data_IF_811408242769
#
_entry.id   IF_811408242769
#
_cell.length_a   1.000
_cell.length_b   1.000
_cell.length_c   1.000
_cell.angle_alpha   90.00
_cell.angle_beta   90.00
_cell.angle_gamma   90.00
#
_symmetry.space_group_name_H-M   'P 1'
#
loop_
_entity.id
_entity.type
_entity.pdbx_description
1 polymer ?
#
# COMPACT_ATOMS: atom_id res chain seq x y z
N UNK A 1 69.51 -35.96 38.15
CA UNK A 1 69.64 -35.08 36.99
C UNK A 1 68.72 -34.51 36.96
N UNK A 2 68.57 -32.87 36.85
CA UNK A 2 67.08 -32.25 36.38
C UNK A 2 67.74 -31.33 35.12
N UNK A 3 67.49 -32.17 34.42
CA UNK A 3 67.55 -31.20 32.89
C UNK A 3 66.72 -30.51 32.82
N UNK A 4 66.55 -29.10 33.28
CA UNK A 4 65.88 -28.14 32.66
C UNK A 4 66.04 -27.88 31.31
N UNK A 5 65.16 -27.97 30.24
CA UNK A 5 64.81 -27.64 29.00
C UNK A 5 64.68 -26.10 28.97
N UNK A 6 65.83 -25.39 28.92
CA UNK A 6 65.81 -23.71 28.57
C UNK A 6 65.82 -23.74 26.92
N UNK A 7 64.50 -23.41 27.19
CA UNK A 7 64.42 -23.15 25.63
C UNK A 7 64.70 -22.27 24.99
N UNK A 8 65.34 -21.93 23.80
CA UNK A 8 65.82 -20.89 23.41
C UNK A 8 65.54 -19.70 23.75
N UNK A 9 65.79 -18.18 24.02
CA UNK A 9 64.82 -16.90 23.81
C UNK A 9 64.18 -16.88 22.93
N UNK A 10 65.03 -16.92 21.62
CA UNK A 10 64.52 -16.66 20.32
C UNK A 10 63.34 -17.12 19.97
N UNK A 11 62.87 -18.50 20.59
CA UNK A 11 61.98 -19.41 20.22
C UNK A 11 60.64 -18.80 20.88
N UNK A 12 61.01 -18.78 22.39
CA UNK A 12 59.98 -18.30 23.20
C UNK A 12 59.58 -16.50 22.80
N UNK A 13 60.05 -15.43 22.36
CA UNK A 13 60.32 -14.44 22.12
C UNK A 13 59.20 -14.21 20.64
N UNK A 14 59.33 -15.00 19.55
CA UNK A 14 58.64 -15.54 18.62
C UNK A 14 57.27 -15.94 19.04
N UNK A 15 56.98 -17.18 19.52
CA UNK A 15 55.98 -17.38 20.50
C UNK A 15 55.12 -16.69 20.98
N UNK A 16 56.12 -15.88 22.11
CA UNK A 16 55.03 -14.31 22.59
C UNK A 16 54.49 -13.48 21.48
N UNK A 17 55.23 -13.01 20.08
CA UNK A 17 54.90 -12.15 19.06
C UNK A 17 53.35 -13.29 18.71
N UNK A 18 53.25 -14.25 18.48
CA UNK A 18 52.13 -14.69 17.60
C UNK A 18 51.05 -14.43 18.85
N UNK A 19 51.24 -15.01 19.80
CA UNK A 19 50.51 -15.05 21.25
C UNK A 19 49.99 -13.49 21.16
N UNK A 20 50.53 -12.89 20.87
CA UNK A 20 50.45 -11.40 21.18
C UNK A 20 49.43 -10.85 19.50
N UNK A 21 49.45 -11.10 18.60
CA UNK A 21 48.40 -10.92 17.23
C UNK A 21 47.21 -12.19 17.55
N UNK A 22 47.12 -12.67 18.00
CA UNK A 22 46.32 -13.88 17.91
C UNK A 22 45.39 -12.93 19.26
N UNK A 23 45.64 -12.95 20.74
CA UNK A 23 45.18 -11.96 21.48
C UNK A 23 44.55 -10.56 20.91
N UNK A 24 45.20 -9.62 20.05
CA UNK A 24 45.05 -8.60 19.33
C UNK A 24 43.48 -9.14 18.30
N UNK A 25 44.04 -9.97 17.84
CA UNK A 25 42.48 -10.55 16.84
C UNK A 25 40.98 -10.65 17.67
N UNK A 26 41.53 -11.42 18.87
CA UNK A 26 40.32 -11.85 19.86
C UNK A 26 39.88 -10.70 20.12
N UNK A 27 40.84 -9.96 20.64
CA UNK A 27 39.97 -8.16 21.26
C UNK A 27 39.47 -7.68 20.67
N UNK A 28 39.76 -7.64 19.14
CA UNK A 28 38.73 -6.86 17.76
C UNK A 28 37.50 -8.07 17.65
N UNK A 29 37.27 -9.18 17.65
CA UNK A 29 36.40 -10.00 17.10
C UNK A 29 35.43 -9.57 18.41
N UNK A 30 35.82 -9.33 19.83
CA UNK A 30 35.08 -9.53 21.20
C UNK A 30 34.50 -8.11 21.05
N UNK A 31 35.24 -7.06 20.48
CA UNK A 31 34.74 -5.33 20.39
C UNK A 31 33.66 -5.92 19.09
N UNK A 32 33.20 -6.73 18.00
CA UNK A 32 32.62 -6.45 17.34
C UNK A 32 31.26 -7.22 17.87
N UNK A 33 31.39 -8.15 18.82
CA UNK A 33 30.11 -8.69 19.10
C UNK A 33 29.72 -8.24 20.69
N UNK A 34 30.58 -7.04 21.06
CA UNK A 34 30.14 -6.54 22.06
C UNK A 34 29.05 -5.26 21.58
N UNK A 35 29.51 -4.94 20.31
CA UNK A 35 28.95 -4.01 19.19
C UNK A 35 27.70 -4.44 18.65
N UNK A 36 27.55 -5.79 18.21
CA UNK A 36 25.93 -6.45 18.14
C UNK A 36 25.60 -6.93 18.97
N UNK A 37 26.03 -6.90 20.06
CA UNK A 37 25.60 -7.27 21.56
C UNK A 37 24.52 -5.80 21.85
N UNK A 38 24.87 -4.57 21.84
CA UNK A 38 24.74 -3.18 22.15
C UNK A 38 23.46 -2.93 20.99
N UNK A 39 23.14 -3.65 19.76
CA UNK A 39 22.43 -2.97 18.64
C UNK A 39 21.26 -3.69 18.56
N UNK A 40 21.40 -5.47 19.28
CA UNK A 40 20.08 -5.88 19.55
C UNK A 40 19.46 -5.88 20.86
N UNK A 41 20.28 -5.08 21.74
CA UNK A 41 19.79 -4.18 22.93
C UNK A 41 19.06 -2.97 22.56
N UNK A 42 19.35 -2.07 21.64
CA UNK A 42 18.76 -1.18 21.45
C UNK A 42 17.25 -1.18 20.52
N UNK A 43 17.61 -2.73 19.30
CA UNK A 43 16.27 -3.07 18.85
C UNK A 43 15.46 -3.87 19.82
N UNK A 44 15.42 -4.26 20.44
CA UNK A 44 14.58 -4.90 21.64
C UNK A 44 13.43 -3.63 22.53
N UNK A 45 14.85 -2.47 22.84
CA UNK A 45 14.30 -1.16 23.18
C UNK A 45 13.29 -0.46 22.80
N UNK A 46 13.67 0.07 21.16
CA UNK A 46 12.77 0.15 20.66
C UNK A 46 11.53 -0.67 19.72
N UNK A 47 11.75 -1.26 20.04
CA UNK A 47 10.90 -2.58 19.19
C UNK A 47 9.63 -2.35 20.18
N UNK A 48 10.11 -2.98 21.42
CA UNK A 48 9.23 -2.32 22.74
C UNK A 48 8.43 -1.54 22.99
N UNK A 49 9.18 -0.34 23.01
CA UNK A 49 8.47 1.28 22.79
C UNK A 49 7.57 1.09 21.81
N UNK A 50 7.63 1.05 20.31
CA UNK A 50 6.48 1.06 19.60
C UNK A 50 5.84 -0.01 19.53
N UNK A 51 5.96 -1.16 20.01
CA UNK A 51 4.27 -2.11 20.51
C UNK A 51 3.91 -2.10 21.78
N UNK A 52 4.13 -0.79 22.48
CA UNK A 52 3.51 -0.48 23.57
C UNK A 52 3.02 0.76 23.27
N UNK A 53 3.50 1.29 22.31
CA UNK A 53 2.89 2.99 21.55
C UNK A 53 1.66 2.10 20.59
N UNK A 54 1.83 1.51 19.95
CA UNK A 54 0.56 0.74 19.08
C UNK A 54 -0.49 -0.06 19.68
N UNK A 55 -0.22 -0.65 20.78
CA UNK A 55 -1.30 -1.30 21.57
C UNK A 55 -2.19 -0.41 22.36
N UNK A 56 -1.17 0.84 22.81
CA UNK A 56 -2.26 2.17 23.35
C UNK A 56 -3.37 2.61 22.78
N UNK A 57 -2.60 2.88 21.16
CA UNK A 57 -3.29 3.60 20.40
C UNK A 57 -4.52 2.73 20.01
N UNK A 58 -4.69 1.38 19.57
CA UNK A 58 -5.53 0.41 19.43
C UNK A 58 -6.31 0.54 20.48
N UNK A 59 -5.99 0.66 21.75
CA UNK A 59 -7.01 0.61 22.54
C UNK A 59 -8.02 1.34 22.97
N UNK A 60 -6.96 2.97 22.52
CA UNK A 60 -7.73 4.08 22.65
C UNK A 60 -9.09 3.97 21.87
N UNK A 61 -8.40 3.72 20.35
CA UNK A 61 -9.41 3.64 19.29
C UNK A 61 -10.65 2.85 19.17
N UNK A 62 -10.01 1.60 19.87
CA UNK A 62 -11.35 0.39 20.44
C UNK A 62 -11.85 1.73 21.31
N UNK A 63 -11.82 1.94 22.26
CA UNK A 63 -12.70 2.36 23.49
C UNK A 63 -13.68 3.66 23.01
N UNK A 64 -12.66 4.14 22.25
CA UNK A 64 -13.67 5.68 21.70
C UNK A 64 -14.91 5.13 20.37
N UNK A 65 -14.44 3.96 19.62
CA UNK A 65 -15.67 3.17 18.56
C UNK A 65 -16.41 2.58 19.54
N UNK A 66 -16.41 1.77 20.70
CA UNK A 66 -17.27 1.07 21.42
C UNK A 66 -18.35 2.50 22.21
N UNK A 67 -17.13 3.26 22.64
CA UNK A 67 -17.72 4.28 23.22
C UNK A 67 -18.99 4.88 22.48
N UNK A 68 -18.68 5.62 21.13
CA UNK A 68 -19.46 5.89 20.08
C UNK A 68 -20.70 5.11 20.01
N UNK A 69 -20.84 3.55 20.16
CA UNK A 69 -21.84 2.53 19.34
C UNK A 69 -22.49 2.84 20.20
N UNK A 70 -22.15 2.79 21.61
CA UNK A 70 -23.12 3.04 23.17
C UNK A 70 -24.17 3.72 22.75
N UNK A 71 -22.89 5.45 23.25
CA UNK A 71 -23.59 6.64 22.79
C UNK A 71 -24.82 6.86 21.13
N UNK A 72 -24.57 6.33 20.52
CA UNK A 72 -26.10 6.28 19.19
C UNK A 72 -26.98 5.32 19.28
N UNK A 73 -26.69 4.48 20.36
CA UNK A 73 -27.49 3.31 21.07
C UNK A 73 -28.39 4.47 21.60
N UNK A 74 -28.29 4.72 22.75
CA UNK A 74 -28.76 5.72 23.38
C UNK A 74 -29.51 6.42 23.27
N UNK A 75 -29.37 7.25 22.36
CA UNK A 75 -29.93 8.05 21.43
C UNK A 75 -30.88 7.94 21.20
N UNK A 76 -30.87 6.46 20.27
CA UNK A 76 -32.16 5.59 19.21
C UNK A 76 -33.28 5.59 20.11
N UNK A 77 -32.66 4.85 21.45
CA UNK A 77 -33.60 4.31 22.40
C UNK A 77 -34.23 5.47 23.15
N UNK A 78 -33.83 7.36 23.20
CA UNK A 78 -34.19 7.82 23.85
C UNK A 78 -35.28 9.08 22.81
N UNK A 79 -35.13 8.79 21.53
CA UNK A 79 -35.95 9.09 20.38
C UNK A 79 -37.25 8.07 20.41
N UNK A 80 -37.01 6.78 20.76
CA UNK A 80 -37.85 5.60 20.54
C UNK A 80 -38.98 6.38 22.09
N UNK A 81 -38.51 6.88 23.19
CA UNK A 81 -39.26 7.27 24.36
C UNK A 81 -39.79 8.03 23.98
N UNK A 82 -39.40 9.81 23.15
CA UNK A 82 -40.00 10.74 22.91
C UNK A 82 -40.95 10.66 21.70
N UNK A 83 -40.68 9.95 20.94
CA UNK A 83 -41.91 9.26 20.23
C UNK A 83 -43.03 9.04 20.90
N UNK A 84 -42.97 8.04 21.81
CA UNK A 84 -44.32 7.25 22.32
C UNK A 84 -44.71 8.22 22.89
N UNK A 85 -44.01 9.28 23.87
CA UNK A 85 -44.65 10.34 24.59
C UNK A 85 -45.53 11.20 23.69
N UNK A 86 -44.81 11.63 22.02
CA UNK A 86 -45.61 12.73 21.64
C UNK A 86 -46.75 12.39 21.34
N UNK A 87 -46.83 11.03 21.04
CA UNK A 87 -47.82 10.15 20.13
C UNK A 87 -48.94 9.88 21.24
N UNK A 88 -48.79 9.78 22.54
CA UNK A 88 -49.78 9.07 23.72
C UNK A 88 -50.32 10.55 24.35
N UNK A 89 -49.78 11.75 24.42
CA UNK A 89 -50.14 12.42 24.97
C UNK A 89 -50.91 13.64 24.60
N UNK A 90 -51.24 13.62 22.94
CA UNK A 90 -52.02 14.63 21.81
C UNK A 90 -53.22 14.23 22.00
N UNK A 91 -53.89 12.16 22.22
CA UNK A 91 -55.63 12.10 22.41
C UNK A 91 -55.57 12.51 23.89
N UNK A 92 -54.58 13.10 25.16
CA UNK A 92 -55.21 13.02 26.22
C UNK A 92 -55.29 14.91 26.03
N UNK A 93 -54.48 15.76 25.36
CA UNK A 93 -54.79 17.18 25.71
C UNK A 93 -55.61 17.41 24.71
N UNK A 94 -56.60 16.95 23.31
CA UNK A 94 -57.40 16.85 22.45
C UNK A 94 -58.74 16.23 23.78
N UNK A 95 -58.62 15.59 24.82
CA UNK A 95 -59.86 14.94 25.32
C UNK A 95 -60.02 15.96 26.67
N UNK A 96 -58.95 16.79 27.24
CA UNK A 96 -58.79 17.99 27.90
C UNK A 96 -59.54 19.17 27.59
N UNK A 97 -58.80 19.79 26.23
CA UNK A 97 -59.34 20.34 25.59
C UNK A 97 -61.04 20.41 25.34
N UNK A 98 -61.72 19.61 25.00
CA UNK A 98 -63.12 19.12 25.23
C UNK A 98 -63.64 19.14 26.46
N UNK A 99 -63.35 18.60 27.45
CA UNK A 99 -63.80 18.75 29.07
C UNK A 99 -63.80 20.03 29.47
N UNK A 100 -62.58 20.87 28.90
CA UNK A 100 -62.37 22.43 29.92
C UNK A 100 -63.49 23.14 28.80
N UNK A 101 -64.03 22.92 27.41
CA UNK A 101 -64.73 23.53 26.89
C UNK A 101 -66.31 23.00 27.10
N UNK A 102 -66.66 21.96 27.99
CA UNK A 102 -68.36 21.38 28.39
C UNK A 102 -68.12 22.14 29.04
N UNK A 103 -67.38 21.94 30.14
CA UNK A 103 -66.73 23.02 31.57
C UNK A 103 -67.31 24.29 31.39
N UNK A 104 -66.74 25.43 30.48
CA UNK A 104 -67.16 26.60 30.41
C UNK A 104 -68.19 26.63 30.07
N UNK A 105 -68.90 25.98 28.95
CA UNK A 105 -69.86 26.13 28.13
C UNK A 105 -71.48 25.84 29.53
N UNK A 106 -70.86 24.35 30.35
CA UNK A 106 -71.74 24.59 31.52
C UNK A 106 -71.67 25.62 32.87
N UNK A 107 -70.91 25.95 32.48
CA UNK A 107 -70.43 27.54 33.56
C UNK A 107 -71.45 29.09 33.34
N UNK A 108 -71.25 28.95 32.11
CA UNK A 108 -72.02 29.99 31.64
C UNK A 108 -73.65 29.82 31.10
N UNK A 109 -73.86 28.42 30.88
CA UNK A 109 -75.27 28.03 31.10
C UNK A 109 -75.73 28.25 32.11
N UNK A 110 -75.62 27.72 33.11
CA UNK A 110 -75.61 28.39 34.85
C UNK A 110 -75.77 29.75 35.09
N UNK A 111 -74.87 30.80 34.65
CA UNK A 111 -74.76 32.09 34.62
C UNK A 111 -76.19 32.42 34.30
N UNK A 112 -76.13 32.00 32.58
CA UNK A 112 -77.53 32.74 31.78
C UNK A 112 -79.12 31.99 33.04
N UNK A 113 -79.05 30.44 33.57
CA UNK A 113 -80.20 30.43 34.21
C UNK A 113 -80.46 30.80 35.32
N UNK A 114 -79.30 31.15 36.14
CA UNK A 114 -79.68 32.00 37.50
C UNK A 114 -80.25 33.40 37.08
N UNK A 115 -79.34 34.07 35.99
CA UNK A 115 -80.20 35.33 35.74
C UNK A 115 -81.44 35.19 34.87
N UNK A 116 -81.73 34.40 34.64
CA UNK A 116 -83.44 33.95 33.64
C UNK A 116 -84.43 33.61 35.19
N UNK A 117 -83.67 33.11 36.69
CA UNK A 117 -84.61 32.77 37.01
C UNK A 117 -85.16 33.88 38.31
N UNK A 118 -84.08 35.10 38.07
CA UNK A 118 -84.27 36.06 38.66
C UNK A 118 -85.28 36.99 37.93
N UNK A 119 -85.86 37.00 36.97
CA UNK A 119 -86.53 38.21 36.11
C UNK A 119 -87.88 37.83 36.52
N UNK A 120 -89.00 36.67 37.30
CA UNK A 120 -89.92 36.70 37.44
C UNK A 120 -90.85 36.07 36.23
N UNK A 121 -92.05 35.62 36.44
CA UNK A 121 -92.97 34.35 35.35
C UNK A 121 -93.89 35.96 34.87
N UNK A 122 -93.80 36.65 33.96
CA UNK A 122 -94.10 37.86 33.41
C UNK A 122 -94.28 37.90 32.12
N UNK A 123 -95.00 38.11 31.21
CA UNK A 123 -95.55 38.14 29.72
C UNK A 123 -94.81 38.43 28.87
N UNK A 124 -93.49 38.96 29.18
CA UNK A 124 -91.88 38.48 27.90
C UNK A 124 -91.26 38.19 29.04
N UNK A 125 -90.95 36.75 28.57
CA UNK A 125 -89.73 36.19 29.17
C UNK A 125 -88.95 35.27 28.10
N UNK A 126 -88.55 36.35 27.35
CA UNK A 126 -87.69 35.64 26.30
C UNK A 126 -86.17 35.23 27.02
N UNK A 127 -85.99 36.07 27.86
CA UNK A 127 -84.52 35.51 28.56
C UNK A 127 -85.20 33.49 28.59
N UNK A 128 -85.99 33.49 30.09
CA UNK A 128 -86.70 31.94 30.18
C UNK A 128 -86.79 30.81 29.14
N UNK A 129 -87.48 31.32 27.92
CA UNK A 129 -87.44 30.89 27.14
C UNK A 129 -85.77 30.55 25.72
N UNK A 130 -85.29 31.28 25.81
CA UNK A 130 -84.01 31.76 25.47
C UNK A 130 -82.60 30.40 26.19
N UNK A 131 -82.81 30.58 27.65
CA UNK A 131 -82.40 29.43 28.11
C UNK A 131 -82.74 28.30 27.75
N UNK A 132 -83.82 27.87 28.30
CA UNK A 132 -84.82 26.72 28.09
C UNK A 132 -84.45 25.90 26.94
N UNK A 133 -84.20 26.97 25.41
CA UNK A 133 -83.96 26.66 24.19
C UNK A 133 -82.21 25.65 24.30
N UNK A 134 -82.15 26.46 24.39
CA UNK A 134 -80.38 26.44 24.66
C UNK A 134 -79.73 25.22 25.77
N UNK A 135 -80.68 25.23 26.90
CA UNK A 135 -80.62 23.81 27.95
C UNK A 135 -80.84 22.98 26.66
N UNK A 136 -81.77 22.63 26.40
CA UNK A 136 -82.49 21.48 25.22
C UNK A 136 -81.66 20.95 24.21
N UNK A 137 -80.93 21.65 23.71
CA UNK A 137 -79.93 21.83 23.00
C UNK A 137 -78.37 21.37 23.24
N UNK A 138 -78.34 21.58 24.24
CA UNK A 138 -76.82 20.87 25.04
C UNK A 138 -77.66 19.72 25.99
N UNK A 139 -76.25 18.55 25.17
CA UNK A 139 -76.73 16.93 26.00
C UNK A 139 -76.10 17.02 26.82
N UNK A 140 -76.68 17.70 28.43
CA UNK A 140 -76.27 18.09 29.98
C UNK A 140 -76.63 16.34 30.50
N UNK A 141 -77.30 15.33 30.23
CA UNK A 141 -77.17 14.08 30.51
C UNK A 141 -75.92 13.01 30.06
N UNK A 142 -74.99 13.91 29.29
CA UNK A 142 -73.93 12.88 28.22
C UNK A 142 -72.64 13.54 28.95
N UNK A 143 -71.46 12.84 29.52
CA UNK A 143 -69.85 13.34 29.82
C UNK A 143 -69.22 12.69 28.41
N UNK A 144 -68.32 13.37 28.14
CA UNK A 144 -67.27 12.74 27.38
C UNK A 144 -66.54 11.92 28.07
N UNK A 145 -66.01 10.60 27.31
CA UNK A 145 -65.74 9.71 27.76
C UNK A 145 -64.16 9.67 27.95
N UNK A 146 -63.78 9.04 29.05
CA UNK A 146 -61.90 9.66 29.63
C UNK A 146 -61.95 8.24 29.22
N UNK A 147 -60.17 8.29 28.65
CA UNK A 147 -59.44 6.77 28.81
C UNK A 147 -59.25 6.09 30.78
N UNK A 148 -59.39 4.84 30.84
CA UNK A 148 -58.81 4.53 32.33
C UNK A 148 -57.33 4.46 32.67
N UNK A 149 -56.67 4.48 33.16
CA UNK A 149 -55.39 4.75 33.26
C UNK A 149 -54.71 3.53 33.02
N UNK A 150 -55.20 2.50 33.18
CA UNK A 150 -54.60 0.89 32.73
C UNK A 150 -54.35 1.03 31.26
N UNK A 151 -55.25 1.64 30.83
CA UNK A 151 -55.21 1.77 29.13
C UNK A 151 -54.71 2.93 28.40
N UNK A 152 -54.06 3.52 29.11
CA UNK A 152 -52.68 4.45 29.03
C UNK A 152 -51.62 4.32 28.84
N UNK A 153 -50.39 3.94 27.80
CA UNK A 153 -49.52 3.56 27.79
C UNK A 153 -48.77 3.71 29.16
N UNK A 154 -48.02 3.30 29.56
CA UNK A 154 -47.06 3.80 30.57
C UNK A 154 -45.09 3.19 29.93
N UNK A 155 -44.59 3.97 29.81
CA UNK A 155 -43.32 3.69 29.19
C UNK A 155 -42.34 3.52 30.01
N UNK A 156 -41.75 2.36 30.01
CA UNK A 156 -40.67 1.52 30.59
C UNK A 156 -39.64 1.02 29.81
N UNK A 157 -38.61 1.18 30.37
CA UNK A 157 -36.97 0.18 29.79
C UNK A 157 -37.07 -0.77 30.46
N UNK A 158 -36.45 -1.94 29.36
CA UNK A 158 -36.06 -3.30 29.96
C UNK A 158 -34.55 -3.40 29.43
N UNK A 159 -34.03 -3.57 29.94
CA UNK A 159 -32.09 -3.58 29.76
C UNK A 159 -31.42 -5.25 30.39
N UNK A 160 -30.86 -5.44 29.28
CA UNK A 160 -29.90 -6.53 29.43
C UNK A 160 -28.75 -6.56 29.65
N UNK A 161 -28.39 -6.97 31.07
CA UNK A 161 -26.71 -7.24 31.41
C UNK A 161 -25.94 -8.45 30.68
N UNK A 162 -26.78 -9.19 30.18
CA UNK A 162 -25.71 -10.50 29.35
C UNK A 162 -24.64 -9.60 28.44
N UNK A 163 -24.69 -8.28 28.20
CA UNK A 163 -24.00 -7.78 26.27
C UNK A 163 -22.48 -7.30 27.49
N UNK A 164 -22.32 -7.54 28.39
CA UNK A 164 -21.43 -7.06 29.46
C UNK A 164 -20.35 -7.88 29.43
N UNK A 165 -21.20 -9.05 29.57
CA UNK A 165 -20.38 -10.58 29.78
C UNK A 165 -20.01 -11.05 28.57
N UNK A 166 -20.54 -10.97 27.49
CA UNK A 166 -20.09 -11.32 26.04
C UNK A 166 -18.86 -10.02 25.81
N UNK A 167 -18.67 -8.76 25.70
CA UNK A 167 -18.05 -7.84 25.29
C UNK A 167 -16.87 -8.16 26.30
N UNK A 168 -16.60 -8.33 27.25
CA UNK A 168 -15.89 -8.67 28.10
C UNK A 168 -15.14 -9.70 28.04
N UNK A 169 -15.34 -10.87 27.54
CA UNK A 169 -15.12 -12.41 27.23
C UNK A 169 -14.18 -11.96 25.85
N UNK A 170 -15.01 -11.14 25.15
CA UNK A 170 -14.06 -10.92 23.98
C UNK A 170 -13.09 -9.74 24.27
N UNK A 171 -12.91 -9.02 24.91
CA UNK A 171 -12.22 -7.71 25.26
C UNK A 171 -11.09 -8.71 25.66
N UNK A 172 -10.88 -9.69 26.68
CA UNK A 172 -9.77 -10.72 27.72
C UNK A 172 -9.13 -11.35 26.49
N UNK A 173 -9.49 -11.52 25.49
CA UNK A 173 -9.11 -12.39 24.46
C UNK A 173 -8.97 -11.40 23.18
N UNK A 174 -8.91 -10.27 23.59
CA UNK A 174 -8.88 -9.18 22.12
C UNK A 174 -6.81 -9.01 21.80
N UNK A 175 -6.34 -9.54 20.93
CA UNK A 175 -4.64 -9.22 20.76
C UNK A 175 -3.71 -9.89 21.38
N UNK A 176 -2.59 -10.37 20.70
CA UNK A 176 -1.38 -11.30 21.32
C UNK A 176 0.06 -10.71 21.37
N UNK A 177 0.92 -10.86 22.05
CA UNK A 177 2.28 -10.45 21.95
C UNK A 177 3.06 -11.45 21.93
N UNK A 178 3.71 -11.62 20.85
CA UNK A 178 4.82 -12.42 20.70
C UNK A 178 6.29 -12.22 20.73
N UNK A 179 7.27 -12.77 21.51
CA UNK A 179 8.49 -12.47 21.49
C UNK A 179 9.10 -12.51 20.42
N UNK A 180 8.85 -13.50 19.55
CA UNK A 180 9.58 -13.30 17.81
C UNK A 180 8.83 -13.59 17.17
N UNK A 181 8.39 -12.62 15.75
CA UNK A 181 8.45 -12.35 14.66
C UNK A 181 8.38 -14.22 14.06
N UNK A 182 7.22 -14.63 13.94
CA UNK A 182 7.49 -15.97 13.08
C UNK A 182 8.62 -15.88 11.68
N UNK A 183 8.81 -14.88 10.88
CA UNK A 183 9.69 -14.94 9.82
C UNK A 183 10.25 -13.28 9.79
N UNK A 184 11.31 -13.85 9.62
CA UNK A 184 12.45 -12.34 9.42
C UNK A 184 13.01 -12.47 8.12
N UNK A 185 13.49 -11.21 7.32
CA UNK A 185 14.19 -10.71 6.05
C UNK A 185 15.38 -11.80 6.28
N UNK A 186 16.07 -12.51 5.52
CA UNK A 186 16.97 -13.39 5.69
C UNK A 186 18.51 -12.46 4.51
N UNK A 187 17.84 -11.66 3.40
CA UNK A 187 18.85 -11.46 2.49
C UNK A 187 18.03 -10.39 1.99
N UNK A 188 19.13 -9.42 1.41
CA UNK A 188 18.86 -8.06 0.46
C UNK A 188 19.83 -7.89 -0.34
N UNK A 189 19.15 -8.76 -1.52
CA UNK A 189 20.24 -8.71 -2.77
C UNK A 189 19.75 -7.19 -3.76
N UNK A 190 20.63 -5.78 -3.31
CA UNK A 190 20.49 -5.01 -4.12
C UNK A 190 21.27 -5.04 -5.31
N UNK A 191 20.09 -4.60 -6.25
CA UNK A 191 20.49 -5.04 -7.59
C UNK A 191 20.51 -3.53 -8.44
N UNK A 192 21.00 -3.33 -9.88
CA UNK A 192 20.99 -1.63 -10.30
C UNK A 192 18.93 -1.41 -10.98
N UNK A 193 18.49 -2.04 -10.61
CA UNK A 193 16.80 -1.77 -10.92
C UNK A 193 15.76 -2.15 -10.39
N UNK A 194 16.74 -2.79 -8.95
CA UNK A 194 15.61 -3.15 -7.83
C UNK A 194 16.03 -4.08 -6.80
N UNK A 195 15.09 -4.22 -5.72
CA UNK A 195 15.93 -5.51 -4.64
C UNK A 195 15.28 -6.55 -4.35
N UNK A 196 16.25 -7.67 -4.32
CA UNK A 196 15.05 -9.01 -3.95
C UNK A 196 15.32 -9.05 -2.34
N UNK A 197 14.25 -8.99 -1.98
CA UNK A 197 13.69 -9.35 -0.81
C UNK A 197 13.85 -10.69 -0.46
N UNK A 198 14.30 -11.36 0.18
CA UNK A 198 14.11 -12.90 0.76
C UNK A 198 13.93 -13.19 2.41
N UNK A 199 13.20 -14.26 2.93
CA UNK A 199 12.87 -14.94 4.41
C UNK A 199 12.91 -15.45 4.16
N UNK A 200 13.04 -15.75 5.69
CA UNK A 200 12.80 -17.22 6.18
C UNK A 200 11.88 -17.44 7.53
N UNK A 201 11.32 -18.56 7.77
CA UNK A 201 10.42 -18.75 9.04
C UNK A 201 11.52 -18.87 10.17
N UNK A 202 11.32 -18.36 11.49
CA UNK A 202 12.57 -18.48 12.53
C UNK A 202 11.68 -19.25 14.01
N UNK A 203 10.47 -19.40 13.18
CA UNK A 203 9.84 -20.20 14.33
C UNK A 203 8.96 -21.83 13.77
N UNK A 204 9.78 -22.82 13.95
CA UNK A 204 9.50 -24.24 13.36
C UNK A 204 8.59 -24.80 13.55
N UNK A 205 7.76 -24.08 14.92
CA UNK A 205 6.09 -24.48 15.34
C UNK A 205 4.78 -23.91 14.54
N UNK A 206 5.72 -22.24 13.69
CA UNK A 206 4.35 -21.99 13.00
C UNK A 206 4.46 -22.43 11.44
N UNK A 207 2.77 -22.92 10.93
CA UNK A 207 2.69 -23.22 9.91
C UNK A 207 1.66 -21.95 9.02
N UNK A 208 3.02 -20.94 8.37
CA UNK A 208 2.57 -20.40 7.18
C UNK A 208 1.67 -20.43 6.06
N UNK A 209 0.63 -19.92 5.86
CA UNK A 209 -0.26 -19.97 4.67
C UNK A 209 0.11 -18.98 3.83
N UNK A 210 0.42 -17.86 3.94
CA UNK A 210 0.88 -16.48 3.45
C UNK A 210 1.74 -15.33 4.27
N UNK A 211 2.48 -14.73 3.25
CA UNK A 211 3.48 -13.58 3.39
C UNK A 211 3.29 -12.28 3.27
N UNK A 212 3.32 -10.95 3.76
CA UNK A 212 3.49 -10.34 3.18
C UNK A 212 4.41 -9.45 3.52
N UNK A 213 4.64 -8.73 2.46
CA UNK A 213 6.03 -8.12 2.14
C UNK A 213 5.73 -6.39 2.01
N UNK A 214 5.80 -5.98 2.84
CA UNK A 214 6.04 -3.98 2.95
C UNK A 214 7.27 -3.56 2.10
N UNK A 215 7.18 -2.27 1.92
CA UNK A 215 8.55 -0.93 1.87
C UNK A 215 7.99 0.12 2.53
N UNK A 216 8.40 1.05 2.45
CA UNK A 216 8.81 2.17 2.40
C UNK A 216 9.65 3.06 2.11
N UNK A 217 10.08 4.19 1.54
CA UNK A 217 10.83 4.81 1.41
C UNK A 217 11.55 5.16 2.84
N UNK A 218 12.95 5.81 3.17
CA UNK A 218 13.36 5.69 4.79
C UNK A 218 12.67 7.60 5.02
N UNK A 219 12.43 8.41 4.30
CA UNK A 219 11.48 9.77 3.94
C UNK A 219 10.61 9.65 4.32
N UNK A 220 10.02 8.10 3.61
CA UNK A 220 8.16 8.71 4.02
C UNK A 220 7.99 7.71 5.52
N UNK A 221 6.58 7.93 5.99
CA UNK A 221 5.89 7.53 7.54
C UNK A 221 5.09 6.52 7.18
N UNK A 222 4.77 6.09 4.91
CA UNK A 222 3.96 5.03 5.02
C UNK A 222 4.80 3.68 4.38
N UNK A 223 4.35 2.71 4.91
CA UNK A 223 4.43 1.58 4.29
C UNK A 223 3.37 1.15 3.50
N UNK A 224 3.68 0.41 2.29
CA UNK A 224 3.10 0.01 1.22
C UNK A 224 2.75 -1.33 0.70
N UNK A 225 2.36 -1.97 0.49
CA UNK A 225 2.27 -3.66 0.24
C UNK A 225 2.86 -3.70 -1.38
N UNK A 226 3.65 -4.16 -1.22
CA UNK A 226 4.28 -4.74 -2.45
C UNK A 226 4.37 -6.47 -3.20
N UNK A 227 4.12 -7.14 -1.83
CA UNK A 227 3.48 -8.73 -2.67
C UNK A 227 3.04 -9.37 -1.16
N UNK A 228 1.73 -10.39 -1.63
CA UNK A 228 1.04 -11.14 -0.67
C UNK A 228 1.40 -12.42 -1.39
N UNK A 229 1.69 -13.91 -0.81
CA UNK A 229 1.33 -15.19 -1.16
C UNK A 229 2.35 -15.93 -0.30
N UNK A 230 2.40 -17.05 -0.66
CA UNK A 230 3.34 -17.82 -0.13
C UNK A 230 4.25 -18.46 -0.63
N UNK A 231 5.18 -17.68 -1.80
CA UNK A 231 6.77 -17.32 -1.91
C UNK A 231 7.28 -16.82 -0.54
N UNK A 232 8.46 -17.10 -0.32
CA UNK A 232 9.32 -16.85 0.70
C UNK A 232 10.83 -15.68 -0.10
N UNK A 233 10.59 -15.01 -1.37
CA UNK A 233 11.33 -14.39 -2.04
C UNK A 233 10.80 -13.28 -3.22
N UNK A 234 10.72 -12.06 -2.99
CA UNK A 234 9.81 -11.00 -3.88
C UNK A 234 11.42 -10.15 -4.33
N UNK A 235 10.96 -9.71 -5.82
CA UNK A 235 11.74 -8.51 -6.33
C UNK A 235 10.97 -7.42 -6.39
N UNK A 236 11.35 -6.20 -5.48
CA UNK A 236 11.09 -4.69 -5.76
C UNK A 236 11.53 -4.47 -6.82
N UNK A 237 10.97 -3.55 -7.87
CA UNK A 237 11.32 -3.43 -8.84
C UNK A 237 10.69 -1.70 -8.82
N UNK A 238 10.61 -1.17 -9.88
CA UNK A 238 10.44 0.58 -9.54
C UNK A 238 10.52 1.31 -8.35
N UNK A 239 12.11 1.05 -8.17
CA UNK A 239 12.61 2.13 -6.97
C UNK A 239 13.72 3.18 -7.15
N UNK A 240 13.49 4.38 -6.68
CA UNK A 240 14.61 4.88 -6.82
C UNK A 240 16.00 5.02 -6.72
N UNK A 241 16.64 5.09 -8.07
CA UNK A 241 18.42 4.47 -7.13
C UNK A 241 18.88 5.64 -6.58
N UNK A 242 20.09 5.30 -5.49
CA UNK A 242 20.78 5.70 -4.73
C UNK A 242 19.70 6.56 -3.32
N UNK A 243 18.89 5.85 -3.16
CA UNK A 243 17.41 5.93 -2.27
C UNK A 243 17.14 4.58 -1.25
N UNK A 244 17.65 5.42 0.11
CA UNK A 244 17.26 4.01 0.61
C UNK A 244 15.80 3.93 1.00
N UNK A 245 15.62 2.48 1.05
CA UNK A 245 14.33 1.32 1.44
C UNK A 245 14.21 0.76 2.53
N UNK A 246 13.16 1.26 3.12
CA UNK A 246 13.20 -0.27 4.20
C UNK A 246 11.96 -1.19 4.11
N UNK A 247 12.52 -1.95 4.25
CA UNK A 247 11.51 -3.57 4.33
C UNK A 247 11.03 -4.52 5.56
N UNK A 248 9.91 -4.70 5.35
CA UNK A 248 9.59 -5.36 6.68
C UNK A 248 8.51 -6.85 5.66
N UNK A 249 8.56 -7.72 6.88
CA UNK A 249 7.73 -8.80 6.12
C UNK A 249 7.30 -9.75 7.74
N UNK A 250 5.91 -9.53 7.42
CA UNK A 250 4.79 -10.77 8.14
C UNK A 250 4.21 -12.05 7.76
N UNK A 251 3.71 -12.68 8.72
CA UNK A 251 3.08 -13.97 7.87
C UNK A 251 1.77 -13.96 8.29
N UNK A 252 0.88 -14.87 7.77
CA UNK A 252 -0.62 -15.36 8.37
C UNK A 252 -0.32 -16.64 8.38
N UNK A 253 -1.04 -17.46 9.28
CA UNK A 253 -0.60 -19.03 9.40
C UNK A 253 -1.58 -19.81 10.49
N UNK A 254 -1.33 -20.52 10.85
CA UNK A 254 -2.22 -21.78 11.97
C UNK A 254 -3.80 -21.70 11.85
N UNK A 255 -4.49 -21.15 10.71
CA UNK A 255 -5.56 -21.17 10.63
C UNK A 255 -6.70 -20.01 11.01
N UNK A 256 -5.36 -18.93 11.65
CA UNK A 256 -5.88 -17.55 11.59
C UNK A 256 -6.29 -16.80 10.48
N UNK A 257 -6.70 -16.03 10.64
CA UNK A 257 -7.09 -14.74 9.72
C UNK A 257 -5.88 -13.57 9.73
N UNK A 258 -5.42 -13.37 10.76
CA UNK A 258 -4.81 -12.07 11.38
C UNK A 258 -3.42 -12.17 11.06
N UNK A 259 -3.01 -11.23 10.90
CA UNK A 259 -1.28 -10.96 10.40
C UNK A 259 -0.31 -11.45 11.90
N UNK A 260 0.47 -11.94 11.45
CA UNK A 260 1.38 -11.93 12.73
C UNK A 260 2.20 -10.67 12.84
N UNK A 261 2.76 -10.36 14.22
CA UNK A 261 4.02 -9.03 14.23
C UNK A 261 4.86 -9.15 12.92
N UNK A 262 5.55 -8.04 12.76
CA UNK A 262 6.11 -7.76 11.26
C UNK A 262 7.35 -8.05 11.73
N UNK A 263 8.05 -8.56 10.96
CA UNK A 263 9.78 -8.80 10.93
C UNK A 263 10.61 -7.03 11.60
N UNK A 264 11.64 -7.80 11.94
CA UNK A 264 12.66 -6.54 11.95
C UNK A 264 12.85 -5.82 10.62
N UNK A 265 12.54 -4.47 10.95
CA UNK A 265 12.72 -3.69 9.01
C UNK A 265 14.21 -3.92 9.21
N UNK A 266 14.30 -3.98 7.77
CA UNK A 266 15.74 -3.89 7.16
C UNK A 266 16.16 -2.84 5.88
N UNK A 267 16.65 -2.42 5.78
CA UNK A 267 17.43 -0.90 4.99
C UNK A 267 17.77 -1.80 3.62
N UNK A 268 17.44 -1.58 2.41
CA UNK A 268 18.57 -1.78 1.38
C UNK A 268 18.40 -0.21 0.18
N UNK A 269 18.90 0.05 -0.76
CA UNK A 269 18.87 0.88 -2.05
C UNK A 269 19.62 0.07 -3.44
N UNK A 270 18.89 0.87 -4.08
CA UNK A 270 18.61 0.06 -5.96
C UNK A 270 20.17 0.46 -5.86
N UNK A 271 21.36 0.36 -6.33
CA UNK A 271 22.27 0.75 -6.99
C UNK A 271 22.03 1.18 -9.23
N UNK A 272 22.83 2.11 -9.26
CA UNK A 272 22.50 2.56 -10.84
C UNK A 272 23.83 2.30 -11.38
N UNK A 273 24.13 1.37 -11.58
CA UNK A 273 25.63 1.07 -12.86
C UNK A 273 25.09 2.26 -14.34
N UNK A 274 26.14 3.77 -13.27
CA UNK A 274 26.04 4.41 -14.79
C UNK A 274 25.99 3.75 -16.48
N UNK A 275 24.84 4.00 -17.12
CA UNK A 275 24.67 3.46 -18.46
C UNK A 275 25.80 4.51 -19.55
N UNK A 276 26.25 3.67 -20.05
CA UNK A 276 27.49 4.77 -20.33
C UNK A 276 28.02 3.50 -21.55
N UNK A 277 28.27 4.20 -22.74
CA UNK A 277 28.86 3.18 -24.39
C UNK A 277 30.33 3.32 -24.46
N UNK A 278 30.26 2.45 -25.11
CA UNK A 278 31.47 1.61 -25.17
C UNK A 278 32.93 2.57 -25.94
N UNK A 279 33.74 3.13 -25.25
CA UNK A 279 35.42 3.88 -25.52
C UNK A 279 35.30 3.54 -27.01
N UNK A 280 36.32 4.24 -27.60
CA UNK A 280 37.25 3.92 -28.71
C UNK A 280 36.67 2.97 -29.98
N UNK A 281 35.29 3.10 -30.06
CA UNK A 281 35.34 2.93 -31.29
C UNK A 281 34.59 3.65 -32.34
N UNK A 282 35.23 3.35 -33.48
CA UNK A 282 35.57 4.10 -34.81
C UNK A 282 34.24 4.59 -35.23
N UNK A 283 34.13 5.53 -35.69
CA UNK A 283 32.75 6.07 -36.10
C UNK A 283 31.84 7.17 -34.96
N UNK A 284 32.55 6.65 -33.61
CA UNK A 284 31.41 7.28 -32.76
C UNK A 284 32.41 8.38 -31.77
N UNK A 285 32.63 9.63 -31.33
CA UNK A 285 33.10 10.63 -30.43
C UNK A 285 31.85 10.53 -29.70
N UNK A 286 32.64 10.20 -28.28
CA UNK A 286 31.45 10.49 -27.10
C UNK A 286 31.83 11.52 -26.00
N UNK A 287 31.02 12.04 -25.07
CA UNK A 287 31.32 13.05 -24.60
C UNK A 287 32.47 12.58 -23.00
N UNK A 288 32.62 13.39 -22.06
CA UNK A 288 33.31 13.32 -21.33
C UNK A 288 32.68 11.96 -20.00
N UNK A 289 31.79 12.29 -20.04
CA UNK A 289 31.05 11.70 -18.95
C UNK A 289 30.55 10.23 -19.70
N UNK A 290 30.55 9.89 -20.86
CA UNK A 290 30.55 8.24 -21.72
C UNK A 290 29.08 8.22 -22.23
N UNK A 291 28.04 8.89 -22.34
CA UNK A 291 26.70 8.89 -21.89
C UNK A 291 26.18 9.57 -23.08
N UNK A 292 27.23 10.26 -23.85
CA UNK A 292 26.37 10.58 -25.28
C UNK A 292 27.37 10.30 -26.18
N UNK A 293 26.79 9.60 -27.36
CA UNK A 293 27.41 9.49 -28.71
C UNK A 293 27.43 10.25 -29.98
N UNK A 294 28.29 10.54 -30.63
CA UNK A 294 27.83 11.34 -32.05
C UNK A 294 28.55 10.40 -32.85
N UNK A 295 27.54 10.02 -34.16
CA UNK A 295 28.17 9.64 -35.46
C UNK A 295 28.71 10.54 -35.80
N UNK A 296 30.44 10.28 -36.49
CA UNK A 296 31.10 11.30 -37.10
C UNK A 296 31.40 10.57 -38.60
N UNK A 297 32.10 11.23 -39.26
CA UNK A 297 32.24 11.04 -40.75
C UNK A 297 33.39 10.27 -40.90
N UNK A 298 33.58 9.35 -39.65
CA UNK A 298 35.02 8.44 -40.42
C UNK A 298 33.92 7.25 -40.09
N UNK A 299 34.42 6.53 -41.25
CA UNK A 299 33.78 4.61 -41.36
C UNK A 299 33.26 3.88 -39.91
N UNK A 300 32.16 3.35 -39.83
CA UNK A 300 31.64 2.59 -38.90
C UNK A 300 30.97 1.31 -39.87
N UNK A 301 31.87 0.01 -39.06
CA UNK A 301 31.20 -1.24 -39.31
C UNK A 301 30.35 -1.39 -37.99
N UNK A 302 29.18 -1.39 -38.09
CA UNK A 302 28.11 -1.90 -36.88
C UNK A 302 27.85 -1.10 -35.93
N UNK A 303 27.14 -1.97 -34.76
CA UNK A 303 26.62 -1.13 -33.85
C UNK A 303 27.63 -0.65 -32.71
N UNK A 304 27.32 0.69 -31.65
CA UNK A 304 28.16 1.18 -31.19
C UNK A 304 26.77 0.38 -29.58
N UNK A 305 28.09 -0.49 -29.13
CA UNK A 305 27.12 -0.62 -27.93
C UNK A 305 27.60 -0.08 -26.71
N UNK A 306 26.78 -0.62 -25.01
CA UNK A 306 26.99 -0.08 -24.07
C UNK A 306 27.91 -0.91 -23.35
N UNK A 307 28.85 0.07 -22.83
CA UNK A 307 30.57 -0.63 -22.02
C UNK A 307 30.48 -2.40 -21.89
N UNK A 308 29.12 -2.63 -21.02
CA UNK A 308 28.99 -3.30 -20.46
C UNK A 308 27.22 -3.74 -20.02
N UNK A 309 26.78 -5.37 -19.97
CA UNK A 309 25.22 -5.45 -20.05
C UNK A 309 25.25 -4.72 -18.82
N UNK A 310 24.72 -3.69 -18.53
CA UNK A 310 23.90 -2.43 -17.76
C UNK A 310 22.83 -2.32 -17.68
N UNK A 311 21.99 -2.90 -18.78
CA UNK A 311 20.99 -2.76 -18.85
C UNK A 311 20.37 -4.11 -17.95
N UNK A 312 19.15 -3.79 -16.80
CA UNK A 312 18.48 -5.00 -15.89
C UNK A 312 16.67 -4.79 -16.75
N UNK A 313 16.43 -6.02 -16.59
CA UNK A 313 14.79 -6.09 -16.41
C UNK A 313 14.63 -5.31 -14.90
N UNK A 314 13.40 -4.80 -15.27
CA UNK A 314 12.85 -3.37 -14.46
C UNK A 314 13.12 -2.17 -14.26
N UNK A 315 14.21 -2.02 -14.86
CA UNK A 315 14.96 -0.67 -15.24
C UNK A 315 13.84 0.33 -16.66
N UNK A 316 14.25 1.16 -16.59
CA UNK A 316 13.47 2.24 -17.56
C UNK A 316 14.81 2.79 -18.19
N UNK A 317 15.25 2.04 -19.21
CA UNK A 317 16.31 3.03 -20.02
C UNK A 317 16.00 3.79 -21.26
N UNK A 318 16.46 4.92 -21.29
CA UNK A 318 16.21 6.36 -22.21
C UNK A 318 17.07 6.57 -22.56
N UNK A 319 16.78 6.57 -23.69
CA UNK A 319 17.42 7.42 -24.55
C UNK A 319 16.66 8.81 -25.28
N UNK A 320 17.47 9.72 -25.23
CA UNK A 320 17.15 11.17 -25.93
C UNK A 320 17.96 11.50 -27.30
N UNK A 321 17.42 11.75 -28.11
CA UNK A 321 17.90 11.97 -29.40
C UNK A 321 18.24 13.70 -29.92
N UNK A 322 19.13 13.98 -29.73
CA UNK A 322 20.32 15.42 -29.25
C UNK A 322 20.32 16.34 -30.51
N UNK A 323 21.03 15.37 -31.23
CA UNK A 323 20.72 15.84 -33.05
C UNK A 323 20.47 15.03 -34.18
N UNK A 324 19.91 15.18 -35.17
CA UNK A 324 19.73 14.21 -36.33
C UNK A 324 20.52 14.24 -36.96
N UNK A 325 20.94 13.00 -38.24
CA UNK A 325 21.52 13.03 -39.31
C UNK A 325 20.41 12.95 -40.48
N UNK A 326 21.13 12.30 -41.66
CA UNK A 326 20.32 11.81 -42.57
C UNK A 326 19.89 10.31 -41.93
N UNK A 327 18.13 10.06 -42.04
CA UNK A 327 18.08 8.41 -42.09
C UNK A 327 18.31 7.05 -42.46
N UNK A 328 18.99 6.30 -42.20
CA UNK A 328 19.10 5.06 -43.04
C UNK A 328 18.35 4.22 -42.64
N UNK A 329 17.82 2.75 -43.30
CA UNK A 329 17.19 1.75 -43.19
C UNK A 329 17.91 1.12 -41.99
N UNK A 330 19.62 0.98 -42.00
CA UNK A 330 20.18 0.45 -40.90
C UNK A 330 20.50 1.14 -39.60
N UNK A 331 19.57 2.39 -39.12
CA UNK A 331 19.38 2.90 -38.40
C UNK A 331 18.81 2.53 -37.23
N UNK A 332 19.54 2.10 -35.78
CA UNK A 332 18.87 1.34 -34.57
C UNK A 332 19.13 2.12 -33.23
N UNK A 333 18.33 2.18 -32.57
CA UNK A 333 18.68 2.41 -30.74
C UNK A 333 17.92 0.82 -30.09
N UNK A 334 18.36 0.16 -29.75
CA UNK A 334 17.66 -0.87 -28.85
C UNK A 334 18.62 -1.51 -27.65
N UNK A 335 18.41 -2.63 -27.60
CA UNK A 335 18.56 -3.45 -26.33
C UNK A 335 18.64 -5.04 -27.08
N UNK A 336 19.71 -5.78 -26.57
CA UNK A 336 20.04 -7.02 -27.05
C UNK A 336 20.81 -8.35 -25.90
N UNK A 337 20.82 -9.57 -26.05
CA UNK A 337 21.03 -10.27 -25.05
C UNK A 337 22.71 -10.05 -25.23
N UNK A 338 23.42 -10.21 -26.33
CA UNK A 338 24.96 -10.36 -26.32
C UNK A 338 24.91 -9.16 -27.51
N UNK A 339 26.08 -8.88 -27.34
CA UNK A 339 27.37 -8.22 -28.14
C UNK A 339 27.90 -8.96 -29.16
N UNK A 340 27.42 -8.60 -30.49
CA UNK A 340 27.89 -9.40 -31.74
C UNK A 340 28.61 -8.31 -32.90
N UNK A 341 29.65 -8.84 -32.86
CA UNK A 341 30.05 -8.19 -34.16
C UNK A 341 29.91 -8.71 -35.50
N UNK A 342 30.04 -7.54 -36.81
CA UNK A 342 29.74 -7.88 -37.68
C UNK A 342 28.28 -7.45 -38.14
N UNK A 343 27.18 -7.44 -37.21
CA UNK A 343 25.98 -6.67 -38.33
C UNK A 343 26.14 -4.99 -37.93
N UNK A 344 25.39 -4.75 -38.81
CA UNK A 344 25.41 -3.27 -39.13
C UNK A 344 24.08 -2.67 -38.53
N UNK A 345 23.75 -3.24 -37.71
CA UNK A 345 22.36 -2.88 -36.63
C UNK A 345 22.12 -3.75 -35.89
N UNK A 346 21.11 -3.47 -34.98
CA UNK A 346 20.43 -4.28 -33.81
C UNK A 346 19.09 -4.73 -34.55
N UNK A 347 18.47 -4.75 -35.69
CA UNK A 347 17.87 -5.03 -36.67
C UNK A 347 18.27 -6.80 -36.80
N UNK A 348 18.56 -7.51 -35.89
CA UNK A 348 18.91 -9.02 -35.89
C UNK A 348 18.35 -10.05 -34.86
N UNK A 349 18.39 -11.29 -34.99
CA UNK A 349 18.19 -11.75 -33.96
C UNK A 349 18.86 -11.85 -32.52
N UNK A 350 17.98 -12.24 -31.39
CA UNK A 350 18.27 -11.90 -29.88
C UNK A 350 18.67 -10.50 -29.69
N UNK A 351 17.98 -9.30 -30.29
CA UNK A 351 17.71 -8.04 -30.41
C UNK A 351 16.17 -7.55 -30.26
N UNK A 352 16.13 -6.44 -29.84
CA UNK A 352 15.29 -5.57 -30.19
C UNK A 352 15.48 -4.26 -30.28
N UNK A 353 14.71 -3.57 -31.61
CA UNK A 353 15.43 -2.40 -31.37
C UNK A 353 14.37 -0.92 -32.25
N UNK A 354 14.18 0.32 -32.19
CA UNK A 354 13.72 0.94 -32.89
C UNK A 354 14.50 1.38 -33.62
N UNK A 355 14.10 1.56 -35.01
CA UNK A 355 14.57 2.66 -36.07
C UNK A 355 14.05 4.17 -36.13
N UNK A 356 14.81 5.23 -36.75
CA UNK A 356 14.87 6.60 -36.98
C UNK A 356 13.62 6.69 -37.75
N UNK A 357 12.99 5.76 -38.43
CA UNK A 357 11.32 6.24 -38.95
C UNK A 357 10.41 5.75 -37.86
N UNK A 358 10.69 4.93 -36.87
CA UNK A 358 9.96 4.48 -35.85
C UNK A 358 9.28 3.07 -36.34
N UNK A 359 9.88 2.29 -37.22
CA UNK A 359 9.61 1.21 -37.14
C UNK A 359 10.65 0.28 -36.36
N UNK A 360 9.30 -0.25 -35.68
CA UNK A 360 9.84 -1.79 -34.32
C UNK A 360 10.51 -3.07 -34.63
N UNK A 361 11.60 -3.34 -34.68
CA UNK A 361 11.79 -4.76 -34.79
C UNK A 361 11.91 -5.89 -33.72
N UNK A 362 11.23 -7.05 -33.24
CA UNK A 362 11.85 -7.68 -32.52
C UNK A 362 12.65 -9.35 -33.33
N UNK A 363 13.76 -9.57 -32.77
CA UNK A 363 14.25 -10.38 -33.22
C UNK A 363 14.65 -10.39 -34.83
N UNK A 364 15.16 -9.39 -35.44
CA UNK A 364 14.91 -8.64 -36.59
C UNK A 364 13.96 -8.97 -37.36
N UNK A 365 12.93 -8.97 -36.91
CA UNK A 365 11.15 -8.93 -37.83
C UNK A 365 10.82 -7.69 -37.37
N UNK A 366 10.08 -6.83 -38.63
CA UNK A 366 9.88 -5.55 -38.17
C UNK A 366 8.36 -5.73 -37.97
N UNK A 367 7.88 -5.19 -36.89
CA UNK A 367 6.28 -5.04 -36.49
C UNK A 367 5.61 -4.21 -37.19
N UNK A 368 4.47 -4.69 -37.34
CA UNK A 368 3.65 -4.23 -37.81
C UNK A 368 2.73 -2.82 -37.49
N UNK A 369 2.83 -2.58 -35.95
CA UNK A 369 2.65 -1.24 -35.25
C UNK A 369 4.19 -0.83 -35.11
N UNK A 370 3.90 0.91 -35.81
CA UNK A 370 4.88 1.93 -35.72
C UNK A 370 4.91 3.15 -34.57
N UNK A 371 5.95 3.32 -34.40
CA UNK A 371 5.90 4.52 -33.50
C UNK A 371 6.20 5.40 -34.45
N UNK A 372 6.14 7.14 -33.95
CA UNK A 372 6.53 8.28 -34.75
C UNK A 372 7.78 8.20 -34.72
N UNK A 373 8.84 9.17 -36.39
CA UNK A 373 9.79 8.71 -36.50
C UNK A 373 10.48 9.67 -35.54
N UNK A 374 11.51 9.57 -35.06
CA UNK A 374 12.56 10.24 -33.66
C UNK A 374 13.20 11.12 -34.47
N UNK A 375 12.89 12.34 -33.94
CA UNK A 375 13.23 14.21 -34.12
C UNK A 375 14.30 14.44 -33.01
N UNK A 376 14.97 15.58 -33.15
CA UNK A 376 15.99 16.52 -32.17
C UNK A 376 14.68 16.40 -30.71
N UNK A 377 15.27 16.16 -29.71
CA UNK A 377 14.70 16.53 -28.59
C UNK A 377 13.43 14.86 -28.11
N UNK A 378 13.42 14.08 -29.51
CA UNK A 378 12.78 12.86 -28.99
C UNK A 378 13.32 12.42 -27.58
N UNK A 379 12.61 11.97 -26.81
CA UNK A 379 13.11 10.22 -26.14
C UNK A 379 12.27 9.56 -26.89
N UNK A 380 13.02 8.18 -26.17
CA UNK A 380 12.56 6.45 -26.74
C UNK A 380 13.29 6.08 -25.30
N UNK A 381 12.08 5.42 -24.43
CA UNK A 381 12.41 4.62 -23.51
C UNK A 381 11.85 2.66 -23.99
N UNK A 382 12.78 2.16 -23.24
CA UNK A 382 13.01 0.74 -22.72
C UNK A 382 12.66 0.46 -21.82
N UNK A 383 10.90 -0.33 -21.06
CA UNK A 383 10.81 -0.88 -20.27
C UNK A 383 10.56 -2.40 -20.24
N UNK A 384 11.31 -3.01 -19.61
CA UNK A 384 11.49 -4.70 -19.88
C UNK A 384 10.83 -6.02 -18.64
N UNK A 385 10.24 -6.09 -18.35
CA UNK A 385 9.64 -7.31 -17.43
C UNK A 385 9.50 -8.33 -17.77
N UNK A 386 10.38 -9.65 -16.84
CA UNK A 386 10.30 -11.10 -17.06
C UNK A 386 8.90 -11.15 -17.18
N UNK A 387 8.33 -12.40 -17.50
CA UNK A 387 7.13 -12.79 -17.38
C UNK A 387 7.20 -14.06 -16.64
N UNK A 388 6.89 -13.67 -15.58
CA UNK A 388 6.90 -15.24 -14.52
C UNK A 388 5.52 -16.30 -14.90
N UNK A 389 6.01 -16.85 -15.97
CA UNK A 389 5.40 -18.43 -16.05
C UNK A 389 5.10 -19.19 -15.22
N UNK A 390 4.35 -19.44 -14.11
CA UNK A 390 3.71 -20.26 -13.25
C UNK A 390 4.77 -21.60 -13.77
N UNK A 391 5.69 -22.56 -12.58
CA UNK A 391 6.13 -23.75 -12.84
C UNK A 391 5.92 -24.52 -14.46
N UNK A 392 6.87 -24.18 -14.81
CA UNK A 392 6.97 -25.13 -16.31
C UNK A 392 7.25 -26.37 -15.89
N UNK A 393 6.74 -27.69 -16.47
CA UNK A 393 7.83 -28.92 -16.28
C UNK A 393 9.19 -28.81 -16.84
N UNK A 394 9.79 -29.26 -16.12
CA UNK A 394 11.22 -29.88 -16.63
C UNK A 394 10.99 -30.85 -17.91
N UNK A 395 11.19 -30.48 -19.56
CA UNK A 395 11.55 -31.10 -20.72
C UNK A 395 11.15 -30.46 -21.64
N UNK A 396 10.80 -29.13 -22.12
CA UNK A 396 11.07 -28.47 -23.51
C UNK A 396 11.94 -27.37 -23.73
N UNK A 397 13.02 -27.18 -24.31
CA UNK A 397 13.81 -26.27 -23.93
C UNK A 397 13.26 -24.75 -24.13
N UNK A 398 12.79 -24.13 -22.77
CA UNK A 398 12.29 -22.91 -22.88
C UNK A 398 12.92 -21.56 -23.11
N UNK A 399 11.90 -21.15 -23.87
CA UNK A 399 12.54 -19.57 -24.57
C UNK A 399 12.14 -19.23 -23.14
N UNK A 400 12.69 -17.79 -22.88
CA UNK A 400 12.69 -16.83 -21.91
C UNK A 400 11.68 -15.83 -22.13
N UNK A 401 10.71 -15.62 -21.62
CA UNK A 401 9.43 -14.65 -22.26
C UNK A 401 9.70 -13.15 -21.17
N UNK A 402 10.02 -12.27 -22.06
CA UNK A 402 10.18 -10.80 -21.66
C UNK A 402 8.69 -10.40 -22.30
N UNK A 403 8.33 -9.68 -21.60
CA UNK A 403 7.34 -8.19 -21.72
C UNK A 403 8.09 -6.84 -22.27
N UNK A 404 7.95 -6.96 -22.78
CA UNK A 404 8.65 -5.06 -23.73
C UNK A 404 7.90 -3.90 -23.65
N UNK A 405 8.29 -3.18 -23.23
CA UNK A 405 7.35 -1.60 -23.71
C UNK A 405 8.25 -1.05 -24.66
N UNK A 406 8.07 -0.34 -25.54
CA UNK A 406 8.81 1.00 -26.14
C UNK A 406 7.91 1.86 -26.16
N UNK A 407 8.15 3.37 -25.62
CA UNK A 407 7.68 4.07 -25.53
C UNK A 407 8.69 5.52 -26.45
N UNK A 408 7.53 6.47 -27.40
CA UNK A 408 8.48 7.55 -27.89
C UNK A 408 7.76 8.36 -28.84
N UNK A 409 7.56 9.70 -28.12
CA UNK A 409 6.66 10.81 -28.57
C UNK A 409 5.15 10.45 -28.17
N UNK A 410 4.90 10.09 -26.58
CA UNK A 410 3.72 9.94 -25.93
C UNK A 410 2.86 8.99 -26.88
N UNK A 411 3.55 7.74 -27.69
CA UNK A 411 2.78 6.54 -28.18
C UNK A 411 3.94 4.82 -27.86
N UNK A 412 2.94 4.40 -27.84
CA UNK A 412 3.80 3.09 -27.08
C UNK A 412 3.45 1.55 -27.87
N UNK A 413 4.12 0.98 -27.91
CA UNK A 413 3.97 -0.38 -28.29
C UNK A 413 4.55 -1.36 -27.01
N UNK A 414 3.91 -2.64 -26.86
CA UNK A 414 3.57 -3.68 -25.85
C UNK A 414 3.94 -4.97 -26.96
N UNK A 415 4.59 -5.61 -26.57
CA UNK A 415 4.94 -7.14 -27.39
C UNK A 415 5.83 -7.86 -26.59
N UNK A 416 5.42 -9.17 -26.84
CA UNK A 416 6.64 -10.03 -26.14
C UNK A 416 7.70 -10.48 -27.27
N UNK A 417 8.52 -10.75 -26.06
CA UNK A 417 9.83 -10.75 -26.69
C UNK A 417 10.88 -12.33 -26.04
N UNK A 418 10.81 -13.34 -26.58
CA UNK A 418 11.15 -14.56 -27.00
C UNK A 418 12.63 -14.73 -26.98
N UNK A 419 13.57 -15.00 -25.63
CA UNK A 419 15.32 -15.09 -25.54
C UNK A 419 15.30 -17.01 -25.68
N UNK A 420 16.20 -17.23 -26.26
CA UNK A 420 16.44 -18.55 -25.91
C UNK A 420 17.41 -18.89 -24.88
N UNK A 421 17.64 -17.88 -23.57
CA UNK A 421 18.33 -18.16 -22.87
C UNK A 421 18.31 -17.02 -21.77
N UNK A 422 17.63 -17.30 -20.34
CA UNK A 422 17.73 -16.26 -19.48
C UNK A 422 18.81 -15.19 -18.73
N UNK A 423 18.49 -14.24 -19.52
CA UNK A 423 19.35 -12.45 -19.69
C UNK A 423 18.72 -12.03 -18.21
N UNK A 424 19.60 -12.00 -17.41
CA UNK A 424 19.68 -11.50 -16.43
C UNK A 424 20.18 -9.63 -16.21
N UNK A 425 20.93 -9.69 -17.26
CA UNK A 425 21.30 -8.13 -17.58
C UNK A 425 21.22 -7.98 -19.18
N UNK A 426 21.40 -7.49 -20.08
CA UNK A 426 21.35 -6.87 -21.09
C UNK A 426 22.36 -6.11 -21.82
N UNK A 427 22.99 -6.35 -23.01
CA UNK A 427 23.36 -4.51 -23.84
C UNK A 427 21.97 -3.63 -24.06
N UNK A 428 22.61 -2.11 -24.26
CA UNK A 428 22.12 -1.30 -25.10
C UNK A 428 23.13 -1.10 -26.48
N UNK A 429 22.68 -0.89 -27.19
CA UNK A 429 23.47 0.24 -28.35
C UNK A 429 22.78 0.79 -29.79
N UNK A 430 23.48 1.51 -30.11
CA UNK A 430 22.44 2.31 -31.64
C UNK A 430 23.92 1.76 -32.88
N UNK A 431 23.18 2.01 -34.23
CA UNK A 431 23.77 2.43 -35.47
C UNK A 431 23.32 3.45 -36.18
N UNK A 432 24.06 4.03 -36.59
CA UNK A 432 23.50 5.30 -37.91
C UNK A 432 24.60 5.12 -38.76
N UNK A 433 23.95 5.51 -40.32
CA UNK A 433 24.64 5.06 -40.76
C UNK A 433 25.10 6.67 -41.59
N UNK A 434 24.26 7.78 -41.37
CA UNK A 434 25.16 9.00 -41.74
C UNK A 434 25.56 9.80 -40.89
N UNK A 435 26.37 10.58 -40.28
CA UNK A 435 27.04 11.63 -39.39
C UNK A 435 25.75 12.34 -39.15
N UNK A 436 26.05 13.01 -37.24
CA UNK A 436 24.69 14.48 -37.40
C UNK A 436 24.09 13.58 -36.04
N UNK A 437 24.03 12.15 -35.94
CA UNK A 437 23.01 11.68 -34.99
C UNK A 437 23.48 11.58 -33.47
N UNK A 438 23.46 12.40 -32.80
CA UNK A 438 23.61 12.36 -31.53
C UNK A 438 22.92 11.90 -30.08
N UNK A 439 23.30 10.86 -29.82
CA UNK A 439 22.11 10.22 -28.92
C UNK A 439 22.74 10.25 -27.03
N UNK A 440 21.99 10.69 -25.85
CA UNK A 440 22.38 10.49 -24.97
C UNK A 440 21.72 9.46 -24.07
N UNK A 441 22.17 8.65 -23.63
CA UNK A 441 21.69 7.48 -22.54
C UNK A 441 21.36 7.91 -21.07
N UNK A 442 20.90 7.82 -20.61
CA UNK A 442 20.64 8.14 -19.08
C UNK A 442 20.65 6.87 -18.30
#
# INVERSE_FOLDING_TARGET
MRGAMELEPELLLQEARENVEAAQSYRRELGHRLEGLREARRQIKESASQTRDVLKQHFNDLKGTLGKLLDERLVTLLQEVDTIEQETIKPLDDCQKLIEHGVSTAEDLVREGEIAMLGGVGEENEKLWSFTKKASHIQLDSLPEVPLLVDVPCLSAQLDDSILNIVKDHIFKHGTVASRPPVQIEELIEKPGGIIVRWCKVDDDFTAQDYRLQFRKCTSNHFEDVYVGSETEFIVLHIDPNVDYQFRVCARGDGRQEWSPWSVPQIGHSTLVPHEWTAGFEGYSLSSRRNIALRNDSESSGVLYSRAPTYFCGQTLTFRVETVGQPDRRDSIGVCAEKQDGYDSLQRDQAVCISTNGAVFVNGKEMTNQLPAVTSGSTVTFDIEAVTLGTCNNNEGGHFKLRVTISSNNREVVFDWLLDQSCGSLYFGCSFFYPGWKVLVF
#
